data_IF_423534915678
#
_entry.id   IF_423534915678
#
_cell.length_a   1.000
_cell.length_b   1.000
_cell.length_c   1.000
_cell.angle_alpha   90.00
_cell.angle_beta   90.00
_cell.angle_gamma   90.00
#
_symmetry.space_group_name_H-M   'P 1'
#
loop_
_entity.id
_entity.type
_entity.pdbx_description
1 polymer ?
#
# COMPACT_ATOMS: atom_id res chain seq x y z
N UNK A 1 -18.65 -7.84 17.33
CA UNK A 1 -18.36 -9.55 16.23
C UNK A 1 -17.53 -8.67 15.07
N UNK A 2 -16.93 -9.16 14.67
CA UNK A 2 -16.38 -8.42 13.33
C UNK A 2 -16.42 -9.44 12.02
N UNK A 3 -16.50 -8.52 11.49
CA UNK A 3 -17.13 -9.16 9.74
C UNK A 3 -16.25 -9.39 9.24
N UNK A 4 -16.32 -10.14 8.06
CA UNK A 4 -15.23 -10.06 7.08
C UNK A 4 -14.43 -9.21 6.88
N UNK A 5 -15.37 -7.57 6.56
CA UNK A 5 -15.00 -6.58 6.21
C UNK A 5 -13.81 -6.31 6.88
N UNK A 6 -14.02 -6.15 8.69
CA UNK A 6 -13.55 -5.91 9.01
C UNK A 6 -11.69 -6.59 9.64
N UNK A 7 -11.32 -7.57 8.64
CA UNK A 7 -10.21 -7.91 8.49
C UNK A 7 -9.09 -7.35 8.26
N UNK A 8 -9.80 -6.54 6.94
CA UNK A 8 -8.82 -5.51 6.76
C UNK A 8 -8.93 -4.03 6.35
N UNK A 9 -9.82 -3.53 7.74
CA UNK A 9 -10.16 -2.60 8.26
C UNK A 9 -8.67 -1.59 8.94
N UNK A 10 -7.59 -2.35 9.34
CA UNK A 10 -6.39 -1.71 9.28
C UNK A 10 -5.84 -0.65 7.83
N UNK A 11 -6.54 -1.28 7.05
CA UNK A 11 -5.96 -0.08 5.52
C UNK A 11 -6.25 1.30 5.58
N UNK A 12 -7.47 1.21 5.96
CA UNK A 12 -8.04 2.61 6.46
C UNK A 12 -7.25 3.19 7.53
N UNK A 13 -6.59 2.62 8.76
CA UNK A 13 -5.85 3.32 9.84
C UNK A 13 -4.68 4.25 9.75
N UNK A 14 -4.42 5.04 9.89
CA UNK A 14 -3.07 5.87 9.85
C UNK A 14 -1.84 5.45 10.30
N UNK A 15 -0.92 5.03 9.21
CA UNK A 15 0.39 4.64 10.33
C UNK A 15 1.49 5.53 10.11
N UNK A 16 1.84 5.94 11.47
CA UNK A 16 2.90 7.00 11.98
C UNK A 16 4.12 7.02 11.01
N UNK A 17 4.38 8.08 10.57
CA UNK A 17 5.42 7.58 9.10
C UNK A 17 6.44 7.21 9.63
N UNK A 18 6.98 6.87 10.71
CA UNK A 18 8.33 6.34 11.47
C UNK A 18 8.04 4.57 11.40
N UNK A 19 6.37 4.66 11.45
CA UNK A 19 6.10 2.98 11.82
C UNK A 19 6.40 2.35 10.83
N UNK A 20 6.19 2.67 9.67
CA UNK A 20 6.88 1.83 8.21
C UNK A 20 8.34 1.31 8.48
N UNK A 21 9.10 2.01 9.37
CA UNK A 21 10.21 1.65 9.38
C UNK A 21 10.47 0.06 10.13
N UNK A 22 9.55 -0.44 11.02
CA UNK A 22 9.63 -0.83 11.38
C UNK A 22 8.99 -2.48 10.50
N UNK A 23 8.51 -2.44 9.56
CA UNK A 23 8.28 -2.87 8.21
C UNK A 23 6.85 -3.62 9.00
N UNK A 24 6.25 -3.41 9.52
CA UNK A 24 4.76 -4.09 9.88
C UNK A 24 3.46 -4.52 9.09
N UNK A 25 3.60 -2.62 8.73
CA UNK A 25 2.36 -2.19 7.90
C UNK A 25 2.67 -2.90 5.95
N UNK A 26 3.79 -2.84 6.12
CA UNK A 26 4.30 -2.94 4.44
C UNK A 26 4.31 -4.69 4.35
N UNK A 27 4.13 -5.46 5.52
CA UNK A 27 4.28 -6.48 5.21
C UNK A 27 2.97 -7.15 5.19
N UNK A 28 2.02 -6.17 5.94
CA UNK A 28 0.61 -6.63 5.93
C UNK A 28 0.29 -6.61 4.74
N UNK A 29 0.78 -5.33 3.94
CA UNK A 29 0.08 -5.47 2.59
C UNK A 29 0.72 -6.23 1.93
N UNK A 30 1.79 -6.57 2.10
CA UNK A 30 2.37 -7.79 0.97
C UNK A 30 1.17 -9.16 0.88
N UNK A 31 1.27 -9.48 2.52
CA UNK A 31 0.73 -10.41 2.69
C UNK A 31 -0.79 -10.90 2.23
N UNK A 32 -1.09 -9.35 2.30
CA UNK A 32 -2.65 -9.68 2.23
C UNK A 32 -3.08 -9.01 0.48
N UNK A 33 -2.24 -8.61 -0.25
CA UNK A 33 -2.33 -8.29 -1.38
C UNK A 33 -3.34 -9.04 -2.48
N UNK A 34 -3.63 -10.56 -2.37
CA UNK A 34 -4.00 -10.94 -2.95
C UNK A 34 -6.03 -10.79 -2.39
N UNK A 35 -5.67 -10.62 -0.94
CA UNK A 35 -7.32 -10.82 -0.47
C UNK A 35 -7.92 -9.47 -0.33
N UNK A 36 -7.13 -8.01 -0.69
CA UNK A 36 -7.19 -7.21 -0.75
C UNK A 36 -9.01 -6.47 -1.70
N UNK A 37 -9.24 -6.28 -1.66
CA UNK A 37 -10.52 -5.25 -2.53
C UNK A 37 -9.78 -4.37 -3.21
N UNK A 38 -10.34 -4.11 -4.58
CA UNK A 38 -10.06 -3.44 -5.60
C UNK A 38 -9.62 -1.75 -4.94
N UNK A 39 -10.83 -1.28 -4.39
CA UNK A 39 -10.60 -0.11 -3.10
C UNK A 39 -9.52 -0.16 -2.42
N UNK A 40 -9.27 -1.40 -1.09
CA UNK A 40 -8.02 -1.16 -0.38
C UNK A 40 -6.82 -1.03 -1.32
N UNK A 41 -7.00 -1.75 -2.75
CA UNK A 41 -5.45 -1.82 -3.12
C UNK A 41 -5.16 -0.23 -3.61
N UNK A 42 -6.59 0.48 -3.91
CA UNK A 42 -6.07 1.76 -4.55
C UNK A 42 -5.55 2.78 -3.38
N UNK A 43 -6.20 2.50 -2.32
CA UNK A 43 -5.85 2.95 -0.54
C UNK A 43 -4.44 2.85 -0.49
N UNK A 44 -4.33 1.82 -0.70
CA UNK A 44 -2.63 0.89 -0.17
C UNK A 44 -1.85 1.81 -1.40
N UNK A 45 -2.26 2.17 -2.71
CA UNK A 45 -1.16 2.35 -3.20
C UNK A 45 -1.00 4.33 -3.27
N UNK A 46 -2.32 4.68 -2.82
CA UNK A 46 -1.68 6.22 -2.33
C UNK A 46 -0.80 6.40 -1.09
N UNK A 47 -1.31 5.61 -0.06
CA UNK A 47 -0.70 5.48 1.13
C UNK A 47 0.63 5.10 1.04
N UNK A 48 1.14 4.57 0.26
CA UNK A 48 2.65 4.25 -0.45
C UNK A 48 3.55 4.86 -1.35
N UNK A 49 2.58 5.76 -1.73
CA UNK A 49 3.26 6.78 -2.81
C UNK A 49 3.60 8.02 -1.78
N UNK A 50 2.39 8.14 -0.53
CA UNK A 50 2.76 9.39 0.04
C UNK A 50 4.34 8.70 1.11
N UNK A 51 3.97 7.85 1.44
CA UNK A 51 5.23 7.11 1.86
C UNK A 51 6.56 6.75 1.32
N UNK A 52 6.41 7.20 -0.07
CA UNK A 52 7.53 6.89 -0.50
C UNK A 52 8.11 8.45 -0.87
N UNK A 53 7.50 9.54 -0.67
CA UNK A 53 7.63 10.60 -0.83
C UNK A 53 8.36 11.12 0.33
N UNK A 54 7.23 10.89 1.29
CA UNK A 54 7.96 11.36 2.90
C UNK A 54 9.48 10.78 3.29
N UNK A 55 9.95 9.60 2.86
CA UNK A 55 11.25 8.05 3.21
C UNK A 55 11.37 8.82 1.99
N UNK A 56 11.80 10.16 0.90
CA UNK A 56 12.78 10.36 0.40
C UNK A 56 13.43 11.43 0.78
N UNK A 57 13.44 12.00 2.12
CA UNK A 57 13.90 12.85 3.03
C UNK A 57 14.29 12.14 4.54
N UNK A 58 14.66 13.01 5.65
CA UNK A 58 15.21 12.42 6.59
C UNK A 58 13.92 12.00 7.30
N UNK A 59 14.05 10.98 8.23
CA UNK A 59 12.15 10.66 9.23
C UNK A 59 12.98 10.92 10.47
N UNK A 60 11.88 11.58 11.07
CA UNK A 60 12.51 11.49 12.65
C UNK A 60 12.44 10.29 12.99
N UNK A 61 13.60 10.07 13.90
CA UNK A 61 13.23 8.81 14.77
C UNK A 61 13.56 7.50 13.86
N UNK A 62 14.40 7.57 12.71
CA UNK A 62 14.52 6.20 11.83
C UNK A 62 15.81 6.83 11.54
N UNK A 63 17.17 5.99 11.97
CA UNK A 63 18.22 6.33 11.32
C UNK A 63 18.36 5.76 9.74
N UNK A 64 19.17 6.58 9.19
CA UNK A 64 19.51 6.93 7.86
C UNK A 64 19.71 5.52 7.07
N UNK A 65 20.49 4.43 7.52
CA UNK A 65 20.58 3.12 7.04
C UNK A 65 19.47 2.31 7.06
N UNK A 66 18.15 2.52 8.20
CA UNK A 66 16.86 1.71 8.37
C UNK A 66 16.05 2.50 7.07
N UNK A 67 16.00 4.15 6.96
CA UNK A 67 15.19 4.99 6.38
C UNK A 67 15.44 3.96 4.89
N UNK A 68 16.71 3.83 4.28
CA UNK A 68 16.82 3.61 3.05
C UNK A 68 16.36 2.00 2.98
N UNK A 69 16.75 1.46 3.63
CA UNK A 69 16.12 -0.12 3.24
C UNK A 69 14.17 0.37 3.77
N UNK A 70 13.74 0.87 4.54
CA UNK A 70 12.29 1.14 4.30
C UNK A 70 11.69 1.75 2.69
N UNK A 71 12.56 2.35 2.36
CA UNK A 71 12.03 2.79 1.65
C UNK A 71 11.95 2.17 -0.09
N UNK A 72 13.41 1.22 0.04
CA UNK A 72 13.22 0.30 -0.85
C UNK A 72 12.25 -1.09 -0.56
N UNK A 73 11.83 -1.31 0.65
CA UNK A 73 10.46 -1.93 0.97
C UNK A 73 9.45 -0.98 0.24
N UNK A 74 9.29 -0.23 0.39
CA UNK A 74 7.81 0.63 0.21
C UNK A 74 7.68 0.72 -1.61
N UNK A 75 9.08 0.57 -2.21
CA UNK A 75 9.34 0.57 -3.68
C UNK A 75 8.35 -0.34 -3.94
N UNK A 76 9.16 -1.61 -2.98
CA UNK A 76 9.06 -3.05 -3.86
C UNK A 76 7.17 -3.40 -3.44
N UNK A 77 6.55 -3.07 -2.66
CA UNK A 77 5.48 -3.65 -2.11
C UNK A 77 4.23 -2.28 -2.67
N UNK A 78 4.65 -1.49 -2.72
CA UNK A 78 3.67 -0.46 -4.08
C UNK A 78 3.59 -1.36 -5.15
N UNK A 79 4.59 -1.75 -5.77
CA UNK A 79 4.82 -2.68 -6.94
C UNK A 79 3.97 -3.42 -6.93
N UNK A 80 4.16 -4.68 -6.06
CA UNK A 80 3.15 -5.18 -5.84
C UNK A 80 1.79 -5.40 -5.65
N UNK A 81 1.58 -4.25 -5.01
CA UNK A 81 0.15 -3.66 -5.00
C UNK A 81 -0.74 -3.46 -6.35
N UNK A 82 0.19 -2.35 -7.03
CA UNK A 82 0.18 -2.13 -8.09
C UNK A 82 -0.12 -3.38 -8.60
N UNK A 83 0.70 -4.47 -9.46
CA UNK A 83 0.77 -5.50 -9.95
C UNK A 83 -0.60 -5.99 -10.13
N UNK A 84 -1.43 -5.82 -8.97
CA UNK A 84 -2.54 -6.98 -8.42
C UNK A 84 -3.41 -6.23 -8.88
N UNK A 85 -3.66 -4.80 -8.45
CA UNK A 85 -4.89 -3.79 -9.41
C UNK A 85 -4.72 -3.70 -10.37
N UNK A 86 -3.87 -3.82 -11.19
CA UNK A 86 -3.65 -4.47 -12.46
C UNK A 86 -4.60 -5.80 -12.98
N UNK A 87 -3.74 -7.04 -12.73
CA UNK A 87 -4.33 -8.07 -13.06
C UNK A 87 -5.94 -8.41 -12.58
N UNK A 88 -6.15 -7.70 -10.93
CA UNK A 88 -7.48 -7.74 -10.59
C UNK A 88 -8.72 -7.20 -11.04
N UNK A 89 -8.28 -6.20 -11.35
CA UNK A 89 -9.06 -4.59 -11.22
C UNK A 89 -9.13 -3.55 -12.41
N UNK A 90 -8.76 -4.31 -13.52
CA UNK A 90 -7.99 -4.10 -14.91
C UNK A 90 -9.44 -4.10 -15.94
N UNK A 91 -10.36 -5.41 -15.25
CA UNK A 91 -11.09 -5.08 -16.19
C UNK A 91 -12.48 -4.31 -15.90
N UNK A 92 -12.23 -4.16 -14.49
CA UNK A 92 -13.43 -3.11 -14.29
C UNK A 92 -12.92 -1.68 -14.98
N UNK A 93 -11.65 -1.33 -14.85
CA UNK A 93 -11.11 -0.02 -15.67
C UNK A 93 -11.47 -0.17 -17.25
N UNK A 94 -11.39 -1.13 -18.06
CA UNK A 94 -11.53 -1.77 -18.62
C UNK A 94 -12.75 -1.08 -19.42
N UNK A 95 -13.30 -1.72 -18.81
CA UNK A 95 -15.15 -1.25 -18.91
C UNK A 95 -15.54 0.00 -18.74
N UNK A 96 -14.86 0.79 -17.84
CA UNK A 96 -15.07 1.77 -17.57
C UNK A 96 -14.74 3.07 -18.68
N UNK A 97 -13.86 2.72 -19.41
CA UNK A 97 -12.60 3.42 -20.34
C UNK A 97 -13.49 3.23 -21.64
N UNK A 98 -14.20 2.07 -21.95
CA UNK A 98 -14.94 1.40 -23.12
C UNK A 98 -15.98 2.25 -23.27
N UNK A 99 -16.51 2.07 -21.57
CA UNK A 99 -18.22 3.15 -21.85
C UNK A 99 -17.24 4.78 -22.44
N UNK A 100 -16.61 5.41 -21.82
CA UNK A 100 -16.04 6.73 -21.67
C UNK A 100 -15.75 6.28 -23.40
N UNK A 101 -15.57 5.64 -23.92
CA UNK A 101 -15.74 5.82 -25.48
C UNK A 101 -16.89 5.97 -26.26
#
# INVERSE_FOLDING_TARGET
MLTRDDAHAWVRQVEPLEGYAAGTRLFAYRIAKTKLRCADLAHGLVELQAAHAAYGKPVSGVPAAQAKRTLSLIVQVRSELGHEMRRRCKSRKGQHASRGA
#
